data_IF_311297109190
#
_entry.id   IF_311297109190
#
_cell.length_a   1.000
_cell.length_b   1.000
_cell.length_c   1.000
_cell.angle_alpha   90.00
_cell.angle_beta   90.00
_cell.angle_gamma   90.00
#
_symmetry.space_group_name_H-M   'P 1'
#
loop_
_entity.id
_entity.type
_entity.pdbx_description
1 polymer ?
#
# COMPACT_ATOMS: atom_id res chain seq x y z
N UNK A 1 36.58 -39.48 31.23
CA UNK A 1 36.26 -38.34 32.02
C UNK A 1 35.24 -37.39 31.77
N UNK A 2 33.80 -37.99 32.61
CA UNK A 2 32.49 -37.13 32.45
C UNK A 2 32.87 -35.64 32.70
N UNK A 3 32.53 -34.76 32.51
CA UNK A 3 32.81 -33.57 33.13
C UNK A 3 31.36 -33.21 34.35
N UNK A 4 32.26 -32.31 35.68
CA UNK A 4 32.01 -32.43 36.75
C UNK A 4 29.97 -31.86 36.56
N UNK A 5 29.24 -32.08 37.79
CA UNK A 5 27.83 -31.97 37.66
C UNK A 5 27.50 -30.09 37.84
N UNK A 6 28.29 -29.66 38.30
CA UNK A 6 28.58 -27.90 38.67
C UNK A 6 28.23 -27.84 37.31
N UNK A 7 29.09 -27.59 36.50
CA UNK A 7 29.12 -27.30 34.95
C UNK A 7 27.93 -27.07 33.98
N UNK A 8 27.39 -28.34 34.46
CA UNK A 8 25.98 -28.44 33.71
C UNK A 8 24.44 -27.63 34.62
N UNK A 9 25.26 -27.16 35.66
CA UNK A 9 23.74 -26.43 36.50
C UNK A 9 24.03 -25.38 36.10
N UNK A 10 24.82 -24.33 35.71
CA UNK A 10 25.11 -22.99 35.17
C UNK A 10 24.46 -22.98 34.00
N UNK A 11 24.81 -23.89 33.24
CA UNK A 11 24.22 -23.62 31.65
C UNK A 11 23.03 -24.33 31.63
N UNK A 12 22.51 -24.83 32.17
CA UNK A 12 20.90 -24.47 32.41
C UNK A 12 20.30 -23.41 33.18
N UNK A 13 20.87 -23.36 34.24
CA UNK A 13 20.35 -21.74 34.66
C UNK A 13 20.59 -20.43 33.81
N UNK A 14 21.83 -20.12 32.89
CA UNK A 14 21.66 -19.45 32.03
C UNK A 14 20.81 -19.59 31.15
N UNK A 15 20.50 -20.48 30.49
CA UNK A 15 19.46 -20.87 29.53
C UNK A 15 18.37 -20.46 29.59
N UNK A 16 18.07 -20.95 31.27
CA UNK A 16 16.23 -20.57 31.72
C UNK A 16 16.40 -18.79 32.02
N UNK A 17 17.45 -18.45 32.38
CA UNK A 17 17.55 -16.75 32.63
C UNK A 17 17.21 -16.33 31.12
N UNK A 18 17.80 -16.72 30.53
CA UNK A 18 18.15 -15.56 28.71
C UNK A 18 16.67 -16.47 28.14
N UNK A 19 15.87 -17.60 28.36
CA UNK A 19 14.89 -18.03 27.80
C UNK A 19 13.60 -16.80 28.43
N UNK A 20 13.86 -16.71 30.27
CA UNK A 20 12.63 -16.21 30.44
C UNK A 20 12.59 -14.50 30.10
N UNK A 21 13.87 -14.12 29.94
CA UNK A 21 14.18 -12.43 29.65
C UNK A 21 13.71 -12.64 27.82
N UNK A 22 13.68 -13.20 27.41
CA UNK A 22 13.28 -13.06 25.95
C UNK A 22 11.66 -13.06 26.08
N UNK A 23 11.38 -14.11 26.93
CA UNK A 23 9.90 -14.47 26.86
C UNK A 23 9.29 -12.89 27.37
N UNK A 24 9.80 -12.35 28.85
CA UNK A 24 9.45 -10.88 28.95
C UNK A 24 9.54 -9.98 27.67
N UNK A 25 10.37 -9.75 27.72
CA UNK A 25 10.53 -8.79 26.06
C UNK A 25 9.49 -8.81 24.95
N UNK A 26 9.46 -10.05 24.92
CA UNK A 26 8.18 -10.16 23.73
C UNK A 26 6.72 -10.13 24.29
N UNK A 27 6.22 -10.56 25.50
CA UNK A 27 5.63 -9.81 26.05
C UNK A 27 5.33 -8.52 26.47
N UNK A 28 6.30 -8.21 26.62
CA UNK A 28 6.40 -6.85 26.91
C UNK A 28 6.01 -5.62 25.71
N UNK A 29 6.58 -6.40 24.41
CA UNK A 29 6.67 -5.74 23.02
C UNK A 29 5.29 -5.58 22.75
N UNK A 30 4.67 -6.98 23.14
CA UNK A 30 2.84 -7.45 22.45
C UNK A 30 2.13 -6.62 23.47
N UNK A 31 2.56 -6.58 24.76
CA UNK A 31 1.61 -5.33 24.90
C UNK A 31 1.68 -3.65 24.86
N UNK A 32 3.53 -3.63 24.58
CA UNK A 32 3.45 -1.74 23.95
C UNK A 32 2.84 -1.83 22.99
N UNK A 33 2.28 -3.29 21.99
CA UNK A 33 2.38 -3.11 20.43
C UNK A 33 1.11 -2.01 20.00
N UNK A 34 -0.10 -1.44 20.51
CA UNK A 34 -0.61 -0.41 20.61
C UNK A 34 -0.07 0.60 19.95
N UNK A 35 1.27 0.93 20.92
CA UNK A 35 1.50 2.17 20.81
C UNK A 35 3.17 1.81 19.70
N UNK A 36 3.65 1.29 19.74
CA UNK A 36 4.46 0.42 18.70
C UNK A 36 4.47 0.76 17.76
N UNK A 37 3.00 0.21 17.06
CA UNK A 37 2.69 -0.28 15.59
C UNK A 37 2.32 0.89 15.17
N UNK A 38 2.09 2.39 15.29
CA UNK A 38 1.62 3.57 15.26
C UNK A 38 2.77 4.55 15.19
N UNK A 39 4.13 4.04 15.89
CA UNK A 39 4.95 4.62 15.70
C UNK A 39 5.91 3.98 15.02
N UNK A 40 5.84 2.85 14.80
CA UNK A 40 6.45 2.25 13.16
C UNK A 40 6.25 2.65 12.39
N UNK A 41 5.24 2.88 11.88
CA UNK A 41 4.20 3.37 11.18
C UNK A 41 4.55 5.21 10.88
N UNK A 42 4.55 5.76 12.07
CA UNK A 42 5.40 7.49 11.67
C UNK A 42 6.72 7.62 11.30
N UNK A 43 7.53 6.58 11.93
CA UNK A 43 8.94 6.33 11.41
C UNK A 43 8.93 6.13 10.14
N UNK A 44 8.26 5.04 9.62
CA UNK A 44 8.44 4.43 7.85
C UNK A 44 7.69 5.91 7.10
N UNK A 45 6.78 6.24 7.32
CA UNK A 45 6.33 7.67 6.95
C UNK A 45 7.08 8.76 6.89
N UNK A 46 7.50 8.86 7.97
CA UNK A 46 8.60 10.06 8.01
C UNK A 46 10.12 9.67 7.18
N UNK A 47 10.57 9.07 7.66
CA UNK A 47 11.59 8.21 6.34
C UNK A 47 11.19 8.11 4.72
N UNK A 48 10.08 7.38 4.65
CA UNK A 48 9.54 7.90 3.30
C UNK A 48 9.37 9.31 2.74
N UNK A 49 9.10 10.16 4.05
CA UNK A 49 8.59 11.51 3.48
C UNK A 49 9.65 12.64 3.49
N UNK A 50 11.04 12.35 3.96
CA UNK A 50 12.12 12.93 4.21
C UNK A 50 12.44 13.52 3.35
N UNK A 51 12.38 13.56 1.92
CA UNK A 51 13.30 13.85 0.47
C UNK A 51 12.02 15.62 0.78
N UNK A 52 10.60 14.81 0.79
CA UNK A 52 9.64 15.78 0.31
C UNK A 52 9.76 17.02 1.55
N UNK A 53 10.16 16.89 2.77
CA UNK A 53 10.06 17.67 4.05
C UNK A 53 11.43 18.23 3.81
N UNK A 54 12.20 17.59 3.03
CA UNK A 54 13.85 18.49 2.93
C UNK A 54 13.83 19.69 1.55
N UNK A 55 12.98 19.17 0.81
CA UNK A 55 12.69 20.41 -0.08
C UNK A 55 11.73 21.55 0.38
N UNK A 56 11.02 21.10 1.23
CA UNK A 56 9.90 22.13 1.94
C UNK A 56 10.89 22.93 2.92
N UNK A 57 11.90 22.34 3.63
CA UNK A 57 13.09 22.95 4.27
C UNK A 57 13.85 23.65 3.74
N UNK A 58 14.10 23.16 2.40
CA UNK A 58 14.98 24.11 1.35
C UNK A 58 14.27 25.56 0.99
N UNK A 59 12.96 25.56 1.08
CA UNK A 59 11.88 26.55 0.80
C UNK A 59 11.96 27.21 1.65
N UNK A 60 12.94 27.46 2.77
CA UNK A 60 12.51 28.07 3.85
C UNK A 60 11.61 27.69 4.78
N UNK A 61 10.71 27.03 4.86
CA UNK A 61 9.94 26.49 5.88
C UNK A 61 10.51 26.02 6.79
N UNK A 62 9.87 26.22 8.30
CA UNK A 62 10.50 26.04 9.28
C UNK A 62 9.92 24.31 9.57
N UNK A 63 10.73 23.81 10.43
CA UNK A 63 10.55 22.29 10.70
C UNK A 63 8.90 21.55 10.97
N UNK A 64 8.01 22.29 12.12
CA UNK A 64 6.92 21.92 12.34
C UNK A 64 6.28 21.73 11.38
N UNK A 65 6.46 23.60 10.68
CA UNK A 65 5.44 23.40 9.46
C UNK A 65 5.83 22.74 7.94
N UNK A 66 6.58 22.62 8.42
CA UNK A 66 7.45 21.14 6.64
C UNK A 66 6.66 19.98 6.94
N UNK A 67 7.02 19.33 8.14
CA UNK A 67 6.18 17.70 8.85
C UNK A 67 4.73 18.04 8.53
N UNK A 68 4.16 19.14 9.11
CA UNK A 68 2.36 19.18 8.39
C UNK A 68 2.32 19.50 7.31
N UNK A 69 2.87 20.00 6.77
CA UNK A 69 2.47 20.32 4.97
C UNK A 69 2.95 19.12 3.96
N UNK A 70 3.95 18.55 4.41
CA UNK A 70 4.41 17.30 4.45
C UNK A 70 3.25 16.15 4.14
N UNK A 71 2.39 16.13 5.44
CA UNK A 71 1.35 15.17 5.60
C UNK A 71 0.40 15.07 5.12
N UNK A 72 -0.33 16.66 4.65
CA UNK A 72 -1.91 17.55 3.66
C UNK A 72 -1.17 16.95 2.72
N UNK A 73 -0.10 17.20 2.28
CA UNK A 73 0.60 17.12 0.28
C UNK A 73 0.12 15.54 0.39
N UNK A 74 0.69 14.52 1.14
CA UNK A 74 0.68 13.07 0.58
C UNK A 74 -1.02 12.86 0.58
N UNK A 75 -1.80 13.46 2.12
CA UNK A 75 -3.45 13.24 1.99
C UNK A 75 -3.89 13.50 1.25
N UNK A 76 -4.11 14.71 0.77
CA UNK A 76 -4.53 15.14 -0.30
C UNK A 76 -3.81 14.45 -2.11
N UNK A 77 -3.09 14.51 -2.52
CA UNK A 77 -2.94 13.44 -3.37
C UNK A 77 -3.63 11.96 -3.49
N UNK A 78 -3.64 11.68 -2.04
CA UNK A 78 -4.36 10.12 -2.51
C UNK A 78 -5.88 10.29 -2.22
N UNK A 79 -6.46 11.50 -1.41
CA UNK A 79 -7.44 11.66 -1.65
C UNK A 79 -8.21 12.19 -3.22
N UNK A 80 -7.73 13.18 -3.64
CA UNK A 80 -7.75 13.19 -4.97
C UNK A 80 -7.73 12.18 -5.78
N UNK A 81 -6.39 10.83 -5.97
CA UNK A 81 -6.26 9.77 -6.66
C UNK A 81 -7.88 8.99 -6.59
N UNK A 82 -7.94 8.32 -5.10
CA UNK A 82 -9.63 8.28 -4.87
C UNK A 82 -10.70 8.73 -5.35
N UNK A 83 -11.05 9.87 -5.33
CA UNK A 83 -12.23 10.10 -5.80
C UNK A 83 -11.87 10.78 -7.48
N UNK A 84 -11.08 10.61 -8.25
CA UNK A 84 -10.91 10.26 -9.53
C UNK A 84 -11.41 8.55 -9.74
N UNK A 85 -10.50 7.99 -9.07
CA UNK A 85 -10.85 6.56 -9.35
C UNK A 85 -12.21 6.30 -8.92
N UNK A 86 -13.25 6.81 -7.73
CA UNK A 86 -14.17 6.45 -7.78
C UNK A 86 -15.34 6.80 -8.83
N UNK A 87 -14.53 7.76 -9.71
CA UNK A 87 -15.70 8.55 -10.83
C UNK A 87 -15.64 7.74 -12.04
N UNK A 88 -14.40 6.91 -11.89
CA UNK A 88 -13.87 6.51 -13.01
C UNK A 88 -14.67 4.95 -12.24
N UNK A 89 -15.10 4.29 -11.62
CA UNK A 89 -15.63 3.33 -11.35
C UNK A 89 -17.48 3.31 -11.50
N UNK A 90 -17.91 4.66 -10.85
CA UNK A 90 -19.33 5.01 -11.12
C UNK A 90 -19.39 5.13 -12.56
N UNK A 91 -18.68 5.91 -13.35
CA UNK A 91 -18.65 5.80 -15.20
C UNK A 91 -19.12 4.32 -15.74
N UNK A 92 -17.79 3.36 -15.22
CA UNK A 92 -17.78 2.33 -15.46
C UNK A 92 -19.13 1.10 -15.29
N UNK A 93 -19.61 1.45 -13.75
CA UNK A 93 -20.85 1.22 -13.53
C UNK A 93 -22.13 1.28 -14.81
N UNK A 94 -22.13 2.16 -14.98
CA UNK A 94 -22.95 2.82 -15.95
C UNK A 94 -22.67 2.05 -17.40
N UNK A 95 -22.05 1.78 -17.43
CA UNK A 95 -21.46 1.04 -19.07
C UNK A 95 -21.39 -0.10 -18.71
N UNK A 96 -21.36 -0.88 -17.85
CA UNK A 96 -20.91 -2.53 -17.77
C UNK A 96 -22.66 -2.75 -18.19
N UNK A 97 -23.82 -2.46 -18.33
CA UNK A 97 -24.64 -3.17 -18.95
C UNK A 97 -24.31 -3.25 -20.76
N UNK A 98 -23.78 -2.35 -21.12
CA UNK A 98 -23.58 -2.52 -22.51
C UNK A 98 -22.16 -3.11 -23.15
N UNK A 99 -21.50 -3.29 -22.15
CA UNK A 99 -19.97 -4.50 -22.17
C UNK A 99 -20.60 -5.77 -21.48
N UNK A 100 -21.42 -6.49 -21.56
CA UNK A 100 -22.37 -7.59 -21.18
C UNK A 100 -22.93 -7.52 -22.18
N UNK A 101 -23.60 -7.32 -22.27
CA UNK A 101 -24.57 -7.33 -24.16
C UNK A 101 -23.17 -7.63 -24.92
N UNK A 102 -22.72 -6.70 -24.92
CA UNK A 102 -21.27 -6.86 -26.37
C UNK A 102 -20.78 -8.44 -25.81
N UNK A 103 -20.31 -8.73 -24.84
CA UNK A 103 -20.04 -10.22 -24.52
C UNK A 103 -20.82 -11.05 -24.76
N UNK A 104 -22.18 -11.19 -24.50
CA UNK A 104 -23.32 -11.51 -25.13
C UNK A 104 -23.49 -12.22 -26.43
N UNK A 105 -23.34 -10.76 -26.86
CA UNK A 105 -23.41 -10.94 -28.13
C UNK A 105 -22.21 -11.67 -29.02
N UNK A 106 -21.27 -11.33 -28.60
CA UNK A 106 -19.59 -12.36 -28.87
C UNK A 106 -20.10 -13.87 -28.92
N UNK A 107 -20.14 -13.91 -27.47
CA UNK A 107 -20.16 -15.71 -26.55
C UNK A 107 -21.23 -16.48 -28.19
N UNK A 108 -22.19 -15.68 -28.07
CA UNK A 108 -23.67 -16.01 -29.50
C UNK A 108 -22.80 -16.41 -30.56
N UNK A 109 -22.11 -15.68 -30.91
CA UNK A 109 -21.52 -15.46 -32.05
C UNK A 109 -20.58 -17.02 -32.70
N UNK A 110 -19.45 -16.94 -31.74
CA UNK A 110 -18.57 -17.80 -31.57
C UNK A 110 -19.16 -19.60 -30.84
N UNK A 111 -20.61 -19.45 -30.61
CA UNK A 111 -21.25 -20.66 -29.97
C UNK A 111 -21.89 -20.73 -31.73
N UNK A 112 -22.35 -20.12 -32.46
CA UNK A 112 -22.68 -20.09 -33.90
C UNK A 112 -21.67 -20.56 -34.72
N UNK A 113 -20.21 -20.21 -34.58
CA UNK A 113 -19.26 -20.90 -35.45
C UNK A 113 -18.95 -22.51 -34.62
N UNK A 114 -18.51 -22.63 -33.57
CA UNK A 114 -18.60 -23.94 -33.11
C UNK A 114 -19.87 -24.86 -33.66
N UNK A 115 -20.78 -24.53 -33.56
CA UNK A 115 -22.32 -25.22 -34.22
C UNK A 115 -22.21 -25.31 -35.56
N UNK A 116 -21.62 -24.37 -36.27
CA UNK A 116 -21.22 -24.92 -37.96
C UNK A 116 -19.93 -25.82 -37.77
N UNK A 117 -19.28 -26.05 -36.64
CA UNK A 117 -18.29 -26.83 -36.92
C UNK A 117 -18.22 -28.44 -36.39
N UNK A 118 -19.56 -28.73 -35.71
CA UNK A 118 -19.96 -29.99 -35.16
C UNK A 118 -19.49 -30.00 -33.54
N UNK A 119 -19.29 -28.95 -33.29
CA UNK A 119 -19.19 -29.18 -31.48
C UNK A 119 -20.12 -29.37 -30.71
N UNK A 120 -20.37 -29.58 -29.58
CA UNK A 120 -21.57 -29.79 -28.46
C UNK A 120 -21.34 -28.09 -27.75
N UNK A 121 -21.56 -27.10 -28.29
CA UNK A 121 -22.08 -26.13 -27.64
C UNK A 121 -22.82 -25.41 -26.76
N UNK A 122 -23.42 -26.20 -26.31
CA UNK A 122 -24.50 -25.77 -25.25
C UNK A 122 -23.73 -26.33 -23.83
N UNK A 123 -22.95 -27.15 -23.95
CA UNK A 123 -21.96 -26.83 -22.27
C UNK A 123 -21.59 -25.65 -22.43
N UNK A 124 -20.60 -25.59 -23.63
CA UNK A 124 -20.13 -24.02 -23.39
C UNK A 124 -21.02 -22.77 -23.22
N UNK A 125 -22.13 -22.95 -23.92
CA UNK A 125 -22.76 -21.48 -23.47
C UNK A 125 -23.32 -21.39 -21.86
N UNK A 126 -23.88 -22.42 -21.41
CA UNK A 126 -24.24 -22.68 -20.05
C UNK A 126 -23.02 -22.24 -18.97
N UNK A 127 -21.72 -22.77 -19.17
CA UNK A 127 -20.23 -22.34 -18.66
C UNK A 127 -19.89 -20.88 -18.83
N UNK A 128 -20.33 -20.07 -20.00
CA UNK A 128 -20.02 -18.93 -20.47
C UNK A 128 -21.36 -17.95 -19.55
N UNK A 129 -22.17 -18.89 -19.62
CA UNK A 129 -23.05 -17.58 -18.84
C UNK A 129 -23.28 -17.58 -17.33
N UNK A 130 -22.48 -18.55 -17.25
CA UNK A 130 -22.34 -18.86 -15.45
C UNK A 130 -21.19 -17.85 -15.64
N UNK A 131 -19.85 -17.91 -15.47
CA UNK A 131 -18.80 -17.42 -15.30
C UNK A 131 -19.20 -15.57 -15.65
N UNK A 132 -19.52 -14.74 -16.87
CA UNK A 132 -19.87 -14.17 -16.87
C UNK A 132 -20.85 -13.77 -15.87
N UNK A 133 -22.27 -13.96 -15.74
CA UNK A 133 -22.95 -13.70 -14.35
C UNK A 133 -22.49 -13.50 -13.00
N UNK A 134 -21.18 -14.29 -12.52
CA UNK A 134 -20.00 -13.99 -11.57
C UNK A 134 -19.36 -12.85 -11.09
N UNK A 135 -18.66 -12.93 -12.74
CA UNK A 135 -17.65 -11.66 -12.87
C UNK A 135 -18.32 -10.52 -13.01
N UNK A 136 -19.64 -10.36 -13.58
CA UNK A 136 -20.02 -9.01 -13.75
C UNK A 136 -20.97 -8.77 -12.25
N UNK A 137 -21.69 -9.40 -11.55
CA UNK A 137 -21.57 -9.52 -10.34
C UNK A 137 -21.13 -9.06 -9.19
N UNK A 138 -20.23 -9.16 -9.22
CA UNK A 138 -19.15 -8.57 -8.24
C UNK A 138 -18.57 -7.57 -8.89
N UNK A 139 -18.72 -6.97 -10.14
CA UNK A 139 -19.01 -5.58 -10.48
C UNK A 139 -19.80 -4.40 -9.87
N UNK A 140 -21.16 -5.15 -10.03
CA UNK A 140 -22.45 -4.53 -9.34
C UNK A 140 -22.43 -4.57 -7.85
N UNK A 141 -21.57 -5.33 -7.05
CA UNK A 141 -21.70 -5.02 -5.60
C UNK A 141 -20.66 -4.15 -5.49
N UNK A 142 -19.67 -4.08 -6.49
CA UNK A 142 -18.69 -2.81 -6.04
C UNK A 142 -19.11 -1.42 -6.69
N UNK A 143 -20.07 -1.51 -7.05
CA UNK A 143 -20.89 -0.43 -7.91
C UNK A 143 -21.64 -0.07 -7.07
N UNK A 144 -22.02 -1.08 -6.47
CA UNK A 144 -23.29 -0.59 -5.61
C UNK A 144 -22.45 0.08 -4.35
N UNK A 145 -21.27 -0.45 -3.78
CA UNK A 145 -20.50 0.22 -3.05
C UNK A 145 -19.75 1.15 -3.15
N UNK A 146 -19.53 1.62 -3.97
CA UNK A 146 -18.90 2.60 -4.40
C UNK A 146 -19.56 3.89 -4.92
N UNK A 147 -20.93 3.36 -5.87
CA UNK A 147 -21.99 4.72 -6.44
C UNK A 147 -22.89 5.28 -5.16
N UNK A 148 -22.55 4.50 -4.35
CA UNK A 148 -22.60 5.73 -3.02
C UNK A 148 -22.11 6.71 -2.92
N UNK A 149 -21.62 7.96 -3.52
CA UNK A 149 -20.60 8.93 -3.60
C UNK A 149 -20.51 9.37 -2.21
N UNK A 150 -22.08 9.41 -1.42
CA UNK A 150 -21.60 9.69 -0.07
C UNK A 150 -21.02 8.73 1.07
N UNK A 151 -21.01 7.57 0.39
CA UNK A 151 -20.01 6.86 0.90
C UNK A 151 -18.93 6.50 1.27
N UNK A 152 -18.18 6.82 -0.43
CA UNK A 152 -17.05 6.67 -0.76
C UNK A 152 -16.50 8.16 0.02
N UNK A 153 -17.03 9.00 -0.40
CA UNK A 153 -16.75 10.76 0.38
C UNK A 153 -16.77 10.78 2.04
N UNK A 154 -18.09 9.54 2.37
CA UNK A 154 -17.78 9.26 3.83
C UNK A 154 -16.70 8.75 4.33
N UNK A 155 -16.70 7.74 3.52
CA UNK A 155 -14.47 7.08 3.71
C UNK A 155 -13.99 7.26 3.82
N UNK A 156 -13.98 8.13 2.56
CA UNK A 156 -12.34 8.95 2.58
C UNK A 156 -12.84 9.88 3.68
N UNK A 157 -13.32 10.89 4.00
CA UNK A 157 -13.89 11.98 5.37
C UNK A 157 -13.56 11.45 6.52
N UNK A 158 -14.03 10.19 6.66
CA UNK A 158 -13.81 9.16 8.04
C UNK A 158 -12.26 8.88 8.16
N UNK A 159 -11.47 8.26 6.85
CA UNK A 159 -10.64 7.69 6.68
C UNK A 159 -9.63 8.94 7.11
N UNK A 160 -9.32 9.99 6.45
CA UNK A 160 -8.86 11.15 6.45
C UNK A 160 -9.02 11.95 8.26
N UNK A 161 -10.02 11.61 8.31
CA UNK A 161 -10.25 12.07 9.79
C UNK A 161 -9.84 11.49 10.83
N UNK A 162 -9.60 9.90 11.00
CA UNK A 162 -8.97 9.12 11.49
C UNK A 162 -7.48 9.02 11.78
N UNK A 163 -7.16 9.41 10.06
CA UNK A 163 -5.58 9.69 9.93
C UNK A 163 -5.28 11.02 10.75
N UNK A 164 -5.91 12.26 10.48
CA UNK A 164 -5.72 13.68 11.26
C UNK A 164 -5.77 13.12 12.98
N UNK A 165 -6.82 11.82 13.43
CA UNK A 165 -6.65 12.23 14.57
C UNK A 165 -5.46 11.73 15.00
N UNK A 166 -5.54 10.39 14.48
CA UNK A 166 -3.89 9.40 14.97
C UNK A 166 -2.75 10.56 14.62
N UNK A 167 -2.85 11.43 13.33
CA UNK A 167 -2.06 12.27 13.28
C UNK A 167 -1.30 13.32 14.02
N UNK A 168 -2.28 13.73 14.76
CA UNK A 168 -2.64 14.68 16.20
C UNK A 168 -1.89 13.93 17.26
N UNK A 169 -1.84 13.15 17.19
CA UNK A 169 -1.39 12.16 18.68
C UNK A 169 -0.24 12.01 18.10
N UNK A 170 0.04 11.51 16.77
CA UNK A 170 1.53 11.24 16.32
C UNK A 170 2.00 12.68 16.22
N UNK A 171 1.66 13.80 15.99
CA UNK A 171 2.75 15.27 15.79
C UNK A 171 2.86 15.38 17.69
N UNK A 172 1.53 15.32 18.39
CA UNK A 172 2.48 15.51 19.81
C UNK A 172 2.84 14.67 20.43
N UNK A 173 3.33 13.42 20.24
CA UNK A 173 4.03 13.06 20.25
C UNK A 173 5.53 13.00 19.61
N UNK A 174 5.52 13.60 18.44
CA UNK A 174 6.70 14.04 17.53
C UNK A 174 7.27 15.55 17.87
N UNK A 175 6.30 16.15 18.62
CA UNK A 175 6.64 17.41 19.23
C UNK A 175 7.13 16.91 20.77
N UNK A 176 6.76 15.86 21.77
CA UNK A 176 7.25 15.61 22.94
C UNK A 176 8.65 14.89 22.59
N UNK A 177 8.54 13.95 21.57
CA UNK A 177 9.95 13.42 21.16
C UNK A 177 11.00 14.17 20.79
N UNK A 178 10.64 15.09 20.14
CA UNK A 178 11.70 16.26 19.61
C UNK A 178 11.97 17.37 20.19
N UNK A 179 10.98 17.25 22.13
CA UNK A 179 11.51 18.28 22.74
C UNK A 179 12.72 17.72 23.81
N UNK A 180 12.04 16.38 23.84
CA UNK A 180 13.15 15.06 24.33
C UNK A 180 14.47 14.54 24.02
N UNK A 181 14.59 14.95 22.44
CA UNK A 181 15.22 14.19 21.55
C UNK A 181 16.49 15.39 21.67
N UNK A 182 16.06 16.41 21.39
CA UNK A 182 16.68 17.75 21.84
C UNK A 182 18.13 17.63 23.16
N UNK A 183 17.80 17.13 24.18
CA UNK A 183 18.38 16.38 25.14
C UNK A 183 18.84 15.09 25.31
N UNK A 184 17.97 14.17 24.35
CA UNK A 184 18.43 12.99 24.42
C UNK A 184 19.65 12.87 23.74
N UNK A 185 20.09 13.14 22.78
CA UNK A 185 21.53 12.81 22.32
C UNK A 185 22.31 13.64 22.86
N UNK A 186 22.54 14.74 24.21
CA UNK A 186 23.44 14.91 25.11
C UNK A 186 23.23 13.94 25.76
N UNK A 187 22.50 13.18 26.59
CA UNK A 187 22.49 12.33 27.66
C UNK A 187 22.81 11.12 27.21
N UNK A 188 22.65 11.04 26.25
CA UNK A 188 23.42 9.68 25.54
C UNK A 188 24.58 9.72 25.31
N UNK A 189 24.84 10.77 24.47
CA UNK A 189 27.08 11.03 25.06
C UNK A 189 27.46 11.10 26.42
N UNK A 190 26.65 11.72 27.28
CA UNK A 190 27.17 11.12 28.53
C UNK A 190 27.26 10.45 29.08
N UNK A 191 26.06 9.65 28.81
CA UNK A 191 25.66 7.92 29.56
C UNK A 191 26.99 7.47 28.80
N UNK A 192 27.10 6.90 27.40
CA UNK A 192 27.59 6.12 26.95
C UNK A 192 28.74 6.39 26.38
N UNK A 193 29.57 7.75 26.33
CA UNK A 193 30.83 8.21 25.92
C UNK A 193 30.91 8.47 24.56
N UNK A 194 31.90 8.87 24.11
CA UNK A 194 31.89 9.24 22.66
C UNK A 194 33.00 7.97 21.48
N UNK A 195 32.22 6.77 21.98
CA UNK A 195 32.11 5.76 21.27
C UNK A 195 31.70 6.02 19.91
N UNK A 196 31.90 4.81 18.59
CA UNK A 196 31.67 4.94 17.32
C UNK A 196 30.12 5.21 17.33
N UNK A 197 30.01 6.25 15.96
CA UNK A 197 28.22 6.13 15.65
C UNK A 197 27.60 5.08 15.72
N UNK A 198 26.47 4.76 16.73
CA UNK A 198 25.82 3.50 16.44
C UNK A 198 24.31 3.55 15.12
N UNK A 199 24.56 4.90 14.90
CA UNK A 199 23.47 5.29 14.33
C UNK A 199 23.96 4.93 12.47
N UNK A 200 24.87 5.28 12.34
CA UNK A 200 25.39 5.39 11.08
C UNK A 200 25.07 4.67 10.04
N UNK A 201 25.37 3.46 10.42
CA UNK A 201 24.75 2.14 9.81
C UNK A 201 22.80 1.98 9.38
N UNK A 202 22.07 2.61 10.17
CA UNK A 202 20.54 2.98 9.85
C UNK A 202 20.45 4.24 9.16
N UNK A 203 21.10 5.05 9.19
CA UNK A 203 21.03 6.45 7.86
C UNK A 203 21.49 5.88 6.56
N UNK A 204 22.42 4.86 6.42
CA UNK A 204 22.45 4.06 4.96
C UNK A 204 21.50 3.48 4.78
N UNK A 205 20.86 2.68 5.25
CA UNK A 205 19.51 1.71 4.83
C UNK A 205 18.41 2.60 4.90
N UNK A 206 18.30 3.50 5.68
CA UNK A 206 16.69 4.63 5.13
C UNK A 206 17.14 4.88 3.97
N UNK A 207 18.52 5.38 3.73
CA UNK A 207 18.82 5.99 2.18
C UNK A 207 19.07 5.26 0.70
N UNK A 208 19.18 3.97 1.03
CA UNK A 208 18.89 2.77 0.30
C UNK A 208 17.07 2.83 0.59
N UNK A 209 16.56 2.41 0.90
CA UNK A 209 15.22 2.44 0.76
C UNK A 209 14.66 3.74 0.86
N UNK A 210 15.00 4.63 0.88
CA UNK A 210 14.59 6.00 0.21
C UNK A 210 14.42 6.06 -1.30
N UNK A 211 16.09 5.92 -2.24
CA UNK A 211 16.30 5.63 -3.12
C UNK A 211 15.58 4.88 -4.01
N UNK A 212 15.42 3.46 -3.46
CA UNK A 212 14.80 2.19 -4.07
C UNK A 212 13.05 2.89 -4.13
N UNK A 213 12.49 3.02 -3.44
CA UNK A 213 11.01 3.81 -3.06
C UNK A 213 10.74 4.79 -4.23
N UNK A 214 11.46 5.61 -4.36
CA UNK A 214 11.33 6.96 -5.27
C UNK A 214 11.32 6.64 -6.52
N UNK A 215 12.62 5.52 -7.19
CA UNK A 215 12.92 4.70 -8.35
C UNK A 215 11.64 4.01 -8.62
N UNK A 216 11.39 3.55 -7.40
CA UNK A 216 10.10 2.43 -8.32
C UNK A 216 8.89 3.30 -8.13
N UNK A 217 8.96 4.34 -7.19
CA UNK A 217 7.40 5.62 -7.43
C UNK A 217 7.14 5.82 -9.01
N UNK A 218 8.45 6.35 -8.79
CA UNK A 218 8.52 7.06 -10.22
C UNK A 218 8.87 6.44 -11.64
N UNK A 219 8.97 4.88 -11.63
CA UNK A 219 8.97 3.89 -12.68
C UNK A 219 7.57 3.27 -12.95
N UNK A 220 6.95 3.32 -11.57
CA UNK A 220 5.34 2.90 -11.75
C UNK A 220 4.92 3.87 -12.40
N UNK A 221 5.02 5.35 -12.05
CA UNK A 221 3.99 6.59 -12.65
C UNK A 221 4.41 6.98 -13.70
N UNK A 222 5.62 6.41 -14.12
CA UNK A 222 5.82 6.36 -16.01
C UNK A 222 4.87 5.68 -16.61
N UNK A 223 4.71 4.57 -15.86
CA UNK A 223 3.92 3.03 -16.32
C UNK A 223 2.63 3.10 -16.62
N UNK A 224 2.21 3.79 -15.22
CA UNK A 224 0.08 4.26 -15.71
C UNK A 224 0.30 5.67 -16.51
N UNK A 225 1.01 6.45 -16.25
CA UNK A 225 1.10 7.22 -17.26
C UNK A 225 0.66 6.85 -18.84
N UNK A 226 2.29 6.08 -19.22
CA UNK A 226 2.10 5.72 -20.11
C UNK A 226 0.62 4.99 -20.94
N UNK A 227 0.33 4.37 -19.94
CA UNK A 227 -1.06 2.96 -19.75
C UNK A 227 -1.83 4.01 -20.04
N UNK A 228 -2.10 5.11 -19.53
CA UNK A 228 -3.19 5.91 -19.52
C UNK A 228 -3.81 6.30 -20.94
N UNK A 229 -2.11 6.89 -21.37
CA UNK A 229 -2.37 7.94 -22.54
C UNK A 229 -2.40 6.89 -23.63
N UNK A 230 -2.04 5.81 -23.93
CA UNK A 230 -2.12 4.89 -24.46
C UNK A 230 -3.53 4.27 -24.66
N UNK A 231 -4.39 4.09 -23.64
CA UNK A 231 -5.81 3.20 -23.50
C UNK A 231 -6.54 4.67 -24.16
N UNK A 232 -6.09 6.26 -24.01
CA UNK A 232 -7.23 7.15 -24.33
C UNK A 232 -6.75 7.35 -26.18
N UNK A 233 -5.73 6.89 -26.57
CA UNK A 233 -5.47 7.09 -27.80
C UNK A 233 -6.28 6.02 -28.71
N UNK A 234 -6.06 4.93 -27.81
CA UNK A 234 -7.03 3.82 -28.46
C UNK A 234 -8.81 3.91 -28.43
N UNK A 235 -9.01 5.12 -27.94
CA UNK A 235 -10.77 5.76 -27.58
C UNK A 235 -10.90 4.54 -26.73
N UNK A 236 -10.52 3.50 -25.63
CA UNK A 236 -10.83 2.96 -24.91
C UNK A 236 -11.45 3.52 -23.67
N UNK A 237 -13.01 2.88 -22.69
CA UNK A 237 -13.35 3.49 -22.18
C UNK A 237 -12.47 3.88 -20.85
N UNK A 238 -12.28 4.72 -19.84
CA UNK A 238 -11.86 5.08 -18.85
C UNK A 238 -10.36 4.91 -18.71
N UNK A 239 -9.51 5.18 -19.47
CA UNK A 239 -7.98 5.44 -19.22
C UNK A 239 -7.17 6.03 -18.11
N UNK A 240 -8.01 6.91 -17.34
CA UNK A 240 -7.59 7.42 -15.97
C UNK A 240 -7.55 5.85 -14.91
N UNK A 241 -8.33 5.38 -14.88
CA UNK A 241 -8.32 3.77 -14.19
C UNK A 241 -7.92 3.14 -14.32
N UNK A 242 -7.59 2.58 -16.11
CA UNK A 242 -6.58 2.24 -16.42
C UNK A 242 -5.40 2.17 -16.20
N UNK A 243 -4.58 3.55 -16.38
CA UNK A 243 -3.08 4.23 -15.57
C UNK A 243 -3.07 4.09 -14.11
N UNK A 244 -4.08 4.29 -13.11
CA UNK A 244 -3.96 3.96 -11.98
C UNK A 244 -3.67 2.42 -11.57
N UNK A 245 -4.63 1.64 -12.01
CA UNK A 245 -4.44 -0.09 -12.04
C UNK A 245 -3.03 -0.36 -12.35
N UNK A 246 -2.46 0.11 -13.96
CA UNK A 246 -1.31 -0.20 -14.06
C UNK A 246 0.27 0.13 -13.46
N UNK A 247 -0.16 2.09 -12.87
CA UNK A 247 0.47 1.98 -11.62
C UNK A 247 0.76 1.46 -10.37
N UNK A 248 -0.46 0.46 -10.15
CA UNK A 248 -0.36 0.22 -8.27
C UNK A 248 0.48 -1.28 -8.52
N UNK A 249 0.10 -1.96 -9.90
CA UNK A 249 0.87 -3.50 -10.50
C UNK A 249 2.05 -3.03 -10.86
N UNK A 250 2.12 -2.17 -11.28
CA UNK A 250 3.97 -1.85 -11.54
C UNK A 250 4.69 -1.62 -9.87
N UNK A 251 3.63 -1.04 -8.67
CA UNK A 251 4.49 -1.53 -7.70
C UNK A 251 4.40 -2.37 -7.27
N UNK A 252 3.59 -3.67 -7.19
CA UNK A 252 3.54 -5.04 -6.91
C UNK A 252 4.12 -5.93 -7.78
N UNK A 253 5.58 -6.51 -8.07
CA UNK A 253 5.72 -7.48 -9.18
C UNK A 253 5.00 -8.85 -9.44
N UNK A 254 4.57 -8.94 -8.37
CA UNK A 254 3.53 -10.43 -8.14
C UNK A 254 2.28 -9.95 -9.11
N UNK A 255 1.17 -8.98 -9.00
CA UNK A 255 0.50 -9.02 -10.29
C UNK A 255 0.96 -9.04 -11.55
N UNK A 256 1.67 -8.66 -11.64
CA UNK A 256 2.17 -8.49 -13.36
C UNK A 256 1.96 -9.56 -13.88
N UNK A 257 2.45 -10.79 -13.74
CA UNK A 257 2.27 -12.11 -13.98
C UNK A 257 0.65 -12.67 -14.38
N UNK A 258 -0.26 -12.22 -13.26
CA UNK A 258 -1.58 -12.32 -13.90
C UNK A 258 -2.26 -11.42 -15.01
N UNK A 259 -1.31 -10.60 -14.92
CA UNK A 259 -2.42 -9.56 -16.14
C UNK A 259 -1.51 -9.77 -17.40
N UNK A 260 -0.29 -10.76 -17.67
CA UNK A 260 0.09 -11.15 -18.95
C UNK A 260 -0.59 -12.12 -19.33
N UNK A 261 -1.09 -13.26 -18.00
CA UNK A 261 -1.89 -14.21 -18.30
C UNK A 261 -3.31 -13.71 -19.08
N UNK A 262 -4.23 -12.75 -18.92
CA UNK A 262 -5.08 -11.82 -19.41
C UNK A 262 -5.57 -11.97 -21.18
N UNK A 263 -4.45 -11.67 -21.51
CA UNK A 263 -4.32 -11.99 -22.73
C UNK A 263 -4.17 -13.11 -23.85
N UNK A 264 -3.58 -13.88 -23.19
CA UNK A 264 -3.14 -15.66 -22.84
C UNK A 264 -4.82 -16.29 -22.79
N UNK A 265 -5.60 -16.19 -21.84
CA UNK A 265 -6.64 -16.37 -21.54
C UNK A 265 -8.01 -16.07 -22.51
N UNK A 266 -7.73 -14.41 -23.18
CA UNK A 266 -8.75 -14.34 -24.07
C UNK A 266 -8.52 -14.63 -25.29
N UNK A 267 -7.40 -14.85 -25.88
CA UNK A 267 -6.89 -15.68 -27.29
C UNK A 267 -7.44 -17.50 -26.87
#
# INVERSE_FOLDING_TARGET
MSPEPRQRRDAGLRFLVAAACVVIVIAGLRAAAALILPFLIAVFLAVVNVPLMNWLVRMRVPKPLAVLLTVLTVASVIGILVALLAQSVNQLTEVIPRYRARVGDLATSVAALGVSLGLPVEQLREDFQSVSLAAFGTVDTLGAIIGNTGAIVGNAVRTVGAFLSNAFLVFLTVVFILFEAAGFTAKIKLAFGAGPDPFGHLGRISAQIQTYLVTKATVSAATGIIVGIWVAIMGLDFPLLWGVVAFMFNFIPTLGSIFAAIPAVLL
#
